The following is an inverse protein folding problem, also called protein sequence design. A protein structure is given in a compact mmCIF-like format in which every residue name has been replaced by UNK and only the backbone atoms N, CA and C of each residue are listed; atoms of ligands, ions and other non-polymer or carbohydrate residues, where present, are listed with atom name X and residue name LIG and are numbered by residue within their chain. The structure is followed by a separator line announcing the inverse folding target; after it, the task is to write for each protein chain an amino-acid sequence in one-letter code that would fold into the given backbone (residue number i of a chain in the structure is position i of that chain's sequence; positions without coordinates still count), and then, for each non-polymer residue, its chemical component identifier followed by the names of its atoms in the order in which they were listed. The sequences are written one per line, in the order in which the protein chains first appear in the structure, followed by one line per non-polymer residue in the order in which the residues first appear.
data_IF_285676455342
#
_entry.id   IF_285676455342
#
_cell.length_a   1.000
_cell.length_b   1.000
_cell.length_c   1.000
_cell.angle_alpha   90.00
_cell.angle_beta   90.00
_cell.angle_gamma   90.00
#
_symmetry.space_group_name_H-M   'P 1'
#
loop_
_entity.id
_entity.type
_entity.pdbx_description
1 polymer ?
#
# COMPACT_ATOMS: atom_id res chain seq x y z
N UNK A 1 46.00 -44.62 -2.48
CA UNK A 1 45.81 -46.14 -2.66
C UNK A 1 44.42 -46.09 -3.13
N UNK A 2 44.42 -47.42 -3.68
CA UNK A 2 43.57 -48.40 -4.40
C UNK A 2 42.52 -48.62 -2.86
N UNK A 3 40.62 -48.93 -3.33
CA UNK A 3 39.83 -49.24 -4.54
C UNK A 3 39.11 -49.35 -3.92
N UNK A 4 37.32 -49.50 -4.87
CA UNK A 4 36.60 -49.64 -6.15
C UNK A 4 35.57 -49.11 -6.08
N UNK A 5 35.03 -48.53 -6.89
CA UNK A 5 33.89 -49.07 -7.69
C UNK A 5 32.52 -49.23 -7.50
N UNK A 6 31.93 -49.31 -8.09
CA UNK A 6 30.21 -49.46 -7.69
C UNK A 6 29.77 -51.27 -7.90
N UNK A 7 28.50 -51.91 -7.34
CA UNK A 7 27.49 -52.73 -8.50
C UNK A 7 26.51 -51.88 -8.58
N UNK A 8 25.52 -52.45 -9.51
CA UNK A 8 24.31 -52.19 -9.85
C UNK A 8 23.93 -53.53 -9.94
N UNK A 9 22.57 -53.80 -9.29
CA UNK A 9 21.54 -55.01 -9.48
C UNK A 9 20.57 -54.85 -9.49
N UNK A 10 19.90 -55.20 -10.65
CA UNK A 10 17.99 -55.14 -11.03
C UNK A 10 17.61 -56.59 -10.07
N UNK A 11 16.35 -56.56 -9.69
CA UNK A 11 15.50 -57.65 -9.30
C UNK A 11 14.04 -57.45 -9.12
N UNK A 12 13.57 -57.94 -10.35
CA UNK A 12 12.26 -57.60 -10.59
C UNK A 12 11.90 -58.82 -10.82
N UNK A 13 10.74 -59.63 -10.41
CA UNK A 13 9.77 -60.67 -10.20
C UNK A 13 8.45 -60.36 -9.38
N UNK A 14 7.61 -61.33 -10.24
CA UNK A 14 6.04 -60.92 -9.86
C UNK A 14 5.86 -62.23 -8.76
N UNK A 15 4.62 -61.69 -8.06
CA UNK A 15 3.47 -62.26 -7.57
C UNK A 15 2.32 -61.82 -6.84
N UNK A 16 1.44 -61.95 -7.15
CA UNK A 16 0.05 -61.46 -6.04
C UNK A 16 -0.29 -61.97 -5.43
N UNK A 17 -0.94 -61.14 -3.82
CA UNK A 17 -1.54 -61.60 -3.12
C UNK A 17 -3.00 -60.61 -3.36
N UNK A 18 -3.92 -61.09 -3.32
CA UNK A 18 -5.35 -60.17 -3.01
C UNK A 18 -5.13 -60.39 -1.68
N UNK A 19 -5.62 -59.56 -0.82
CA UNK A 19 -6.70 -59.14 0.50
C UNK A 19 -7.49 -58.43 0.47
N UNK A 20 -8.94 -58.24 -0.10
CA UNK A 20 -9.69 -56.95 -0.21
C UNK A 20 -10.02 -56.76 1.43
N UNK A 21 -9.51 -55.46 2.03
CA UNK A 21 -9.99 -54.78 2.96
C UNK A 21 -10.46 -53.10 2.59
N UNK A 22 -11.29 -52.58 3.17
CA UNK A 22 -11.98 -51.83 2.46
C UNK A 22 -11.63 -50.68 3.00
N UNK A 23 -10.62 -50.16 3.32
CA UNK A 23 -9.71 -48.85 3.63
C UNK A 23 -10.68 -47.48 2.53
N UNK A 24 -11.56 -47.00 3.21
CA UNK A 24 -11.91 -45.66 2.10
C UNK A 24 -11.05 -44.64 1.44
N UNK A 25 -10.79 -44.61 0.41
CA UNK A 25 -9.96 -43.79 -0.39
C UNK A 25 -9.67 -42.36 0.57
N UNK A 26 -8.96 -42.01 1.13
CA UNK A 26 -8.72 -40.85 1.61
C UNK A 26 -8.35 -39.91 0.35
N UNK A 27 -8.95 -39.39 0.23
CA UNK A 27 -9.13 -38.57 -1.29
C UNK A 27 -7.82 -37.20 -0.60
N UNK A 28 -7.01 -37.01 -1.25
CA UNK A 28 -6.16 -35.70 -0.98
C UNK A 28 -6.96 -34.74 -0.85
N UNK A 29 -7.75 -33.92 -0.04
CA UNK A 29 -8.67 -33.00 -0.08
C UNK A 29 -7.83 -31.68 -0.18
N UNK A 30 -8.47 -31.18 -1.80
CA UNK A 30 -7.28 -30.38 -2.23
C UNK A 30 -7.61 -29.05 -0.83
N UNK A 31 -6.06 -28.71 -0.54
CA UNK A 31 -6.11 -27.70 0.30
C UNK A 31 -5.94 -26.29 -1.00
N UNK A 32 -7.06 -25.92 -0.94
CA UNK A 32 -7.49 -24.62 -2.04
C UNK A 32 -6.68 -23.50 -1.08
N UNK A 33 -5.89 -23.04 -1.45
CA UNK A 33 -5.05 -22.14 -0.66
C UNK A 33 -6.02 -20.90 -1.16
N UNK A 34 -6.71 -20.50 -0.03
CA UNK A 34 -8.12 -19.62 -0.42
C UNK A 34 -7.65 -18.25 -0.44
N UNK A 35 -7.03 -17.94 -1.51
CA UNK A 35 -6.78 -16.15 -1.86
C UNK A 35 -7.70 -15.34 -1.11
N UNK A 36 -6.96 -14.86 -0.83
CA UNK A 36 -7.70 -13.50 0.28
C UNK A 36 -8.92 -12.78 -0.29
N UNK A 37 -10.24 -13.37 -0.63
CA UNK A 37 -11.20 -12.41 -1.26
C UNK A 37 -10.55 -10.61 -1.28
N UNK A 38 -10.42 -10.36 -2.35
CA UNK A 38 -10.30 -8.61 -2.58
C UNK A 38 -11.70 -7.77 -2.21
N UNK A 39 -11.37 -6.74 -1.19
CA UNK A 39 -12.48 -6.02 -0.93
C UNK A 39 -13.14 -5.32 -2.25
N UNK A 40 -14.25 -5.82 -2.72
CA UNK A 40 -15.09 -4.77 -3.56
C UNK A 40 -15.15 -3.27 -3.23
N UNK A 41 -15.01 -1.97 -4.10
CA UNK A 41 -14.84 -1.34 -3.80
C UNK A 41 -16.37 -0.52 -4.12
N UNK A 42 -17.05 0.48 -3.96
CA UNK A 42 -18.46 0.80 -4.10
C UNK A 42 -18.12 1.32 -5.35
N UNK A 43 -18.62 0.74 -6.39
CA UNK A 43 -18.46 1.52 -8.18
C UNK A 43 -18.38 2.85 -8.36
N UNK A 44 -19.42 3.16 -7.85
CA UNK A 44 -19.62 5.19 -7.47
C UNK A 44 -18.73 6.21 -6.64
N UNK A 45 -17.64 5.34 -5.95
CA UNK A 45 -16.59 5.89 -5.08
C UNK A 45 -14.74 5.53 -5.65
N UNK A 46 -14.54 4.88 -6.78
CA UNK A 46 -13.59 4.15 -7.31
C UNK A 46 -12.87 5.80 -7.45
N UNK A 47 -11.40 5.34 -7.17
CA UNK A 47 -10.47 7.09 -7.37
C UNK A 47 -10.70 8.51 -7.04
N UNK A 48 -10.84 9.27 -7.31
CA UNK A 48 -10.55 10.44 -6.10
C UNK A 48 -12.11 11.54 -6.22
N UNK A 49 -12.58 11.65 -4.70
CA UNK A 49 -13.33 12.08 -4.29
C UNK A 49 -13.68 13.82 -4.62
N UNK A 50 -13.22 14.29 -5.83
CA UNK A 50 -12.97 15.50 -6.26
C UNK A 50 -14.46 16.21 -5.78
N UNK A 51 -15.83 15.69 -5.25
CA UNK A 51 -16.90 16.67 -4.75
C UNK A 51 -17.01 16.76 -3.61
N UNK A 52 -15.62 15.99 -2.84
CA UNK A 52 -15.61 15.72 -1.05
C UNK A 52 -14.04 16.13 -0.37
N UNK A 53 -14.12 17.38 -0.70
CA UNK A 53 -12.38 18.18 -0.16
C UNK A 53 -12.11 17.46 1.25
N UNK A 54 -12.37 17.21 1.87
CA UNK A 54 -11.99 16.20 3.40
C UNK A 54 -11.43 15.00 3.16
N UNK A 55 -12.48 14.14 1.73
CA UNK A 55 -12.09 12.78 1.22
C UNK A 55 -10.58 12.78 0.30
N UNK A 56 -10.55 14.03 0.05
CA UNK A 56 -10.14 14.28 -1.34
C UNK A 56 -8.08 14.70 -0.68
N UNK A 57 -8.51 15.38 0.38
CA UNK A 57 -7.34 15.45 0.89
C UNK A 57 -6.56 14.33 1.56
N UNK A 58 -7.54 13.34 2.41
CA UNK A 58 -7.05 12.62 3.13
C UNK A 58 -6.33 10.88 1.71
N UNK A 59 -7.31 10.98 0.73
CA UNK A 59 -6.97 10.24 -0.50
C UNK A 59 -5.46 10.87 -1.28
N UNK A 60 -4.89 12.07 -0.87
CA UNK A 60 -4.05 12.51 -1.45
C UNK A 60 -2.50 12.49 -0.50
N UNK A 61 -2.46 12.26 0.68
CA UNK A 61 -2.20 12.28 2.00
C UNK A 61 -2.23 10.62 1.90
N UNK A 62 -2.97 10.10 2.20
CA UNK A 62 -2.69 8.39 1.52
C UNK A 62 -1.75 8.16 0.86
N UNK A 63 -2.16 8.75 -0.77
CA UNK A 63 -1.40 8.33 -1.61
C UNK A 63 0.91 8.57 -1.35
N UNK A 64 0.51 9.92 -0.68
CA UNK A 64 1.91 10.16 -0.20
C UNK A 64 2.62 9.05 0.98
N UNK A 65 1.95 8.86 2.01
CA UNK A 65 2.04 8.00 2.70
C UNK A 65 2.58 7.08 2.32
N UNK A 66 2.18 5.73 0.76
CA UNK A 66 2.17 4.96 0.28
C UNK A 66 3.32 5.02 -0.58
N UNK A 67 3.53 6.39 -1.26
CA UNK A 67 4.92 6.41 -1.87
C UNK A 67 6.39 6.47 -1.30
N UNK A 68 5.76 7.29 0.04
CA UNK A 68 6.76 7.22 1.09
C UNK A 68 7.37 6.15 1.26
N UNK A 69 6.35 5.19 1.32
CA UNK A 69 6.85 3.68 2.20
C UNK A 69 7.38 2.75 1.43
N UNK A 70 6.66 2.84 -0.12
CA UNK A 70 7.10 2.10 -0.91
C UNK A 70 9.04 2.84 -1.58
N UNK A 71 8.96 4.19 -1.48
CA UNK A 71 10.64 3.90 -1.74
C UNK A 71 11.29 3.70 -0.69
N UNK A 72 11.14 3.91 0.97
CA UNK A 72 11.72 3.93 1.47
C UNK A 72 12.16 2.21 1.60
N UNK A 73 11.28 1.24 1.62
CA UNK A 73 11.24 -0.28 1.12
C UNK A 73 12.37 -0.43 0.39
N UNK A 74 12.52 0.40 -1.11
CA UNK A 74 12.80 -0.09 -2.05
C UNK A 74 14.69 0.89 -1.87
N UNK A 75 15.09 1.42 -0.87
CA UNK A 75 15.79 1.96 -0.51
C UNK A 75 16.75 1.12 0.08
N UNK A 76 16.08 -0.09 0.76
CA UNK A 76 17.01 -1.34 1.76
C UNK A 76 17.57 -1.77 0.81
N UNK A 77 17.43 -1.84 -0.36
CA UNK A 77 18.42 -2.45 -1.52
C UNK A 77 19.53 -1.96 -1.54
N UNK A 78 20.23 -0.63 -1.74
CA UNK A 78 20.94 -0.05 -1.56
C UNK A 78 21.76 -0.03 -0.21
N UNK A 79 22.69 -0.37 -0.32
CA UNK A 79 23.93 -0.77 1.56
C UNK A 79 24.32 0.56 1.88
N UNK A 80 23.96 1.88 1.26
CA UNK A 80 24.91 2.60 0.98
C UNK A 80 23.70 3.91 1.95
N UNK A 81 22.70 3.54 1.55
CA UNK A 81 21.24 4.23 1.83
C UNK A 81 20.12 3.58 3.01
N UNK A 82 20.28 2.69 3.02
CA UNK A 82 19.53 1.46 3.64
C UNK A 82 19.35 2.22 5.10
N UNK A 83 20.30 2.53 5.65
CA UNK A 83 20.70 2.93 7.45
C UNK A 83 19.67 4.03 7.70
N UNK A 84 20.60 4.87 7.06
CA UNK A 84 20.08 6.29 7.27
C UNK A 84 18.32 6.87 6.82
N UNK A 85 18.05 5.67 5.38
CA UNK A 85 16.71 6.22 5.31
C UNK A 85 15.78 4.92 5.96
N UNK A 86 15.97 4.28 6.43
CA UNK A 86 15.48 2.95 7.77
C UNK A 86 15.18 4.42 8.89
N UNK A 87 16.17 4.75 9.85
CA UNK A 87 15.91 5.96 10.64
C UNK A 87 15.11 6.82 10.54
N UNK A 88 15.62 7.82 9.32
CA UNK A 88 14.21 8.89 9.06
C UNK A 88 13.08 7.98 8.92
N UNK A 89 12.94 7.29 7.95
CA UNK A 89 11.31 6.57 7.92
C UNK A 89 10.89 6.63 9.05
N UNK A 90 11.82 5.49 10.43
CA UNK A 90 11.17 4.95 11.76
C UNK A 90 10.59 6.23 12.40
N UNK A 91 11.76 7.26 12.42
CA UNK A 91 11.31 8.60 13.06
C UNK A 91 10.33 9.93 12.64
N UNK A 92 10.31 9.93 11.06
CA UNK A 92 9.43 10.06 10.43
C UNK A 92 7.69 9.64 10.46
N UNK A 93 7.44 8.05 10.56
CA UNK A 93 6.52 7.38 10.95
C UNK A 93 5.96 7.46 12.13
N UNK A 94 7.03 7.33 13.36
CA UNK A 94 6.71 8.05 14.59
C UNK A 94 5.61 8.68 14.82
N UNK A 95 5.88 9.92 13.98
CA UNK A 95 5.57 11.32 14.52
C UNK A 95 3.98 10.86 13.70
N UNK A 96 3.63 10.33 12.31
CA UNK A 96 2.59 10.48 11.72
C UNK A 96 1.68 9.07 11.83
N UNK A 97 2.12 7.98 12.33
CA UNK A 97 1.28 7.31 12.64
C UNK A 97 0.21 7.04 12.54
N UNK A 98 -0.63 7.55 14.04
CA UNK A 98 -1.76 7.79 14.39
C UNK A 98 -2.55 8.73 13.53
N UNK A 99 -2.22 9.55 12.47
CA UNK A 99 -2.90 10.21 11.42
C UNK A 99 -2.76 9.73 10.17
N UNK A 100 -1.53 8.56 9.99
CA UNK A 100 -1.75 7.62 9.08
C UNK A 100 -3.36 6.95 9.04
N UNK A 101 -3.41 6.48 9.86
CA UNK A 101 -4.26 5.02 10.68
C UNK A 101 -5.64 5.63 10.61
N UNK A 102 -5.53 7.07 11.33
CA UNK A 102 -7.09 7.79 11.24
C UNK A 102 -7.48 8.26 9.93
N UNK A 103 -6.58 8.65 9.08
CA UNK A 103 -6.87 8.79 7.48
C UNK A 103 -7.17 7.11 6.50
N UNK A 104 -6.44 5.99 7.50
CA UNK A 104 -6.89 5.18 6.43
C UNK A 104 -8.27 4.42 7.18
N UNK A 105 -8.63 4.45 7.94
CA UNK A 105 -10.10 4.38 8.59
C UNK A 105 -10.64 5.33 8.19
N UNK A 106 -10.73 6.61 8.03
CA UNK A 106 -11.85 7.33 6.43
C UNK A 106 -11.88 6.87 5.50
N UNK A 107 -10.51 7.03 5.10
CA UNK A 107 -10.85 6.04 3.67
C UNK A 107 -11.65 4.83 3.24
N UNK A 108 -11.50 4.14 4.00
CA UNK A 108 -11.77 2.63 4.74
C UNK A 108 -13.62 2.56 5.00
N UNK A 109 -14.28 3.28 5.22
CA UNK A 109 -15.55 3.64 5.64
C UNK A 109 -16.10 4.37 4.34
N UNK A 110 -15.30 5.62 3.35
CA UNK A 110 -15.33 5.92 2.57
C UNK A 110 -15.43 4.83 1.23
N UNK A 111 -14.51 4.03 1.01
CA UNK A 111 -14.78 2.66 -0.44
C UNK A 111 -15.09 1.98 -0.13
N UNK A 112 -15.76 1.50 1.26
CA UNK A 112 -15.91 -0.11 1.52
C UNK A 112 -17.31 0.05 2.49
N UNK A 113 -17.70 1.02 3.25
CA UNK A 113 -18.92 1.73 3.81
C UNK A 113 -19.12 0.23 5.03
N UNK A 114 -19.89 -0.51 5.15
CA UNK A 114 -20.40 -1.34 6.05
C UNK A 114 -19.18 -2.32 6.04
N UNK A 115 -18.38 -2.76 5.02
CA UNK A 115 -16.70 -3.51 5.05
C UNK A 115 -15.31 -2.60 5.90
N UNK A 116 -15.53 -1.76 5.67
CA UNK A 116 -14.91 -0.65 6.19
C UNK A 116 -13.72 -1.49 7.42
N UNK A 117 -14.19 -2.41 8.34
CA UNK A 117 -13.36 -2.67 9.22
C UNK A 117 -12.74 -4.14 8.79
N UNK A 118 -12.52 -4.17 7.35
CA UNK A 118 -12.13 -5.64 6.70
C UNK A 118 -10.63 -4.83 6.19
N UNK A 119 -10.78 -3.60 5.64
CA UNK A 119 -9.66 -2.46 5.07
C UNK A 119 -8.55 -3.04 5.40
N UNK A 120 -7.81 -3.23 4.62
CA UNK A 120 -6.25 -3.10 4.23
C UNK A 120 -6.01 -1.97 3.97
N UNK A 121 -4.50 -1.70 3.49
CA UNK A 121 -3.63 -0.70 3.01
C UNK A 121 -3.73 -1.41 1.70
N UNK A 122 -3.21 -2.10 0.98
CA UNK A 122 -3.58 -2.42 -0.53
C UNK A 122 -4.78 -2.10 -0.90
N UNK A 123 -6.34 -2.61 -0.33
CA UNK A 123 -7.26 -2.61 -0.53
C UNK A 123 -7.72 -0.90 -1.12
N UNK A 124 -7.34 -0.31 -0.01
CA UNK A 124 -7.31 1.12 0.00
C UNK A 124 -5.99 2.37 -1.50
N UNK A 125 -4.73 1.40 -1.51
CA UNK A 125 -4.16 1.86 -2.52
C UNK A 125 -4.69 1.23 -3.75
N UNK A 126 -5.57 0.13 -4.28
CA UNK A 126 -5.98 -0.53 -5.18
C UNK A 126 -7.48 0.31 -5.45
N UNK A 127 -8.48 0.74 -4.47
CA UNK A 127 -9.21 1.81 -4.39
C UNK A 127 -8.79 3.25 -4.88
N UNK A 128 -7.84 3.66 -4.80
CA UNK A 128 -7.34 4.65 -5.26
C UNK A 128 -6.51 4.97 -6.82
N UNK A 129 -6.37 3.55 -7.40
CA UNK A 129 -5.44 3.48 -8.49
C UNK A 129 -3.90 3.78 -8.36
N UNK A 130 -3.36 3.05 -7.30
CA UNK A 130 -2.13 3.77 -6.81
C UNK A 130 -0.68 2.47 -7.40
N UNK A 131 -0.01 2.85 -8.32
CA UNK A 131 0.95 1.90 -8.29
C UNK A 131 1.97 0.72 -7.08
N UNK A 132 2.05 0.08 -7.24
CA UNK A 132 2.47 -1.25 -6.38
C UNK A 132 4.29 -1.63 -6.68
N UNK A 133 4.43 -0.93 -7.65
CA UNK A 133 6.18 -0.31 -7.78
C UNK A 133 5.86 1.25 -7.30
N UNK A 134 7.44 1.46 -6.87
CA UNK A 134 8.00 3.26 -7.17
C UNK A 134 8.35 2.73 -7.93
N UNK A 135 8.96 2.25 -9.75
CA UNK A 135 9.71 2.53 -10.44
C UNK A 135 8.45 3.15 -11.52
N UNK A 136 7.20 3.52 -12.00
CA UNK A 136 7.30 4.43 -12.67
C UNK A 136 6.74 5.53 -12.41
N UNK A 137 6.61 5.91 -10.65
CA UNK A 137 6.45 7.67 -10.04
C UNK A 137 8.17 7.38 -9.65
N UNK A 138 9.21 7.37 -9.89
CA UNK A 138 10.32 7.53 -10.26
C UNK A 138 10.46 8.75 -11.39
N UNK A 139 9.95 8.33 -12.81
CA UNK A 139 10.39 9.08 -13.79
C UNK A 139 11.64 8.97 -14.21
N UNK A 140 12.42 10.51 -14.56
CA UNK A 140 13.36 10.41 -14.26
C UNK A 140 14.88 10.22 -13.61
N UNK A 141 14.15 10.45 -12.38
CA UNK A 141 14.59 10.19 -10.61
C UNK A 141 15.51 9.09 -11.08
N UNK A 142 16.98 8.62 -10.23
CA UNK A 142 17.38 8.07 -10.47
C UNK A 142 17.09 7.26 -8.90
N UNK A 143 17.22 5.55 -8.55
CA UNK A 143 16.63 5.61 -7.20
C UNK A 143 17.55 5.57 -6.04
N UNK A 144 18.82 5.68 -6.99
CA UNK A 144 20.08 6.27 -6.26
C UNK A 144 19.74 7.64 -5.91
N UNK A 145 19.34 8.59 -6.19
CA UNK A 145 19.37 10.58 -5.77
C UNK A 145 18.21 10.56 -5.18
N UNK A 146 16.85 9.53 -5.44
CA UNK A 146 15.63 9.01 -4.34
C UNK A 146 16.01 9.08 -3.34
N UNK A 147 16.66 7.66 -2.89
CA UNK A 147 17.40 7.51 -1.89
C UNK A 147 18.45 8.31 -1.14
N UNK A 148 19.39 9.02 -1.82
CA UNK A 148 20.41 10.02 -1.34
C UNK A 148 19.36 11.62 -0.78
N UNK A 149 18.51 11.55 -1.09
CA UNK A 149 17.31 12.50 -0.11
C UNK A 149 16.39 12.85 0.41
N UNK A 150 15.67 11.50 -0.11
CA UNK A 150 14.75 11.00 1.34
C UNK A 150 14.76 10.98 2.79
N UNK A 151 16.16 11.21 3.31
CA UNK A 151 16.04 11.45 4.61
C UNK A 151 15.55 13.02 5.11
N UNK A 152 16.24 13.84 4.28
CA UNK A 152 16.03 15.20 4.24
C UNK A 152 14.73 15.73 3.74
N UNK A 153 14.06 15.14 2.91
CA UNK A 153 13.00 15.33 2.13
C UNK A 153 11.68 15.13 3.33
N UNK A 154 11.85 14.21 4.27
CA UNK A 154 10.80 14.28 5.34
C UNK A 154 10.71 14.86 6.36
N UNK A 155 11.97 15.23 6.83
CA UNK A 155 11.97 16.48 7.69
C UNK A 155 11.65 17.49 6.70
N UNK A 156 11.02 17.80 5.88
CA UNK A 156 9.89 18.64 5.57
C UNK A 156 8.42 18.94 5.62
N UNK A 157 7.79 20.41 5.70
CA UNK A 157 6.50 19.94 6.33
C UNK A 157 5.23 19.83 5.54
N UNK A 158 5.55 19.32 4.14
CA UNK A 158 4.78 18.49 3.30
C UNK A 158 4.68 17.36 3.90
N UNK A 159 5.22 16.64 3.90
CA UNK A 159 4.76 15.24 5.32
C UNK A 159 4.43 15.58 6.61
N UNK A 160 4.44 16.69 7.14
CA UNK A 160 3.69 16.56 8.48
C UNK A 160 2.24 16.72 8.29
N UNK A 161 1.31 15.67 7.82
CA UNK A 161 -0.01 15.08 7.19
C UNK A 161 -0.76 15.62 8.62
N UNK A 162 -0.87 15.78 10.23
CA UNK A 162 -1.86 16.36 11.07
C UNK A 162 -2.08 17.93 10.79
N UNK A 163 -0.57 18.52 9.95
CA UNK A 163 -0.54 19.90 10.33
C UNK A 163 -1.53 19.96 9.02
N UNK A 164 -1.13 19.50 8.04
CA UNK A 164 -2.06 19.97 6.50
C UNK A 164 -3.08 18.96 6.50
N UNK A 165 -3.76 18.38 7.16
CA UNK A 165 -5.50 18.01 7.14
C UNK A 165 -6.03 19.51 8.26
N UNK A 166 -5.08 19.86 9.19
CA UNK A 166 -5.65 21.14 10.12
C UNK A 166 -5.56 22.06 9.33
N UNK A 167 -5.21 22.22 9.01
CA UNK A 167 -4.99 23.26 7.17
C UNK A 167 -5.99 23.59 6.53
N UNK A 168 -6.42 22.31 5.67
CA UNK A 168 -7.04 21.81 4.71
C UNK A 168 -8.82 22.02 5.89
N UNK A 169 -8.85 21.89 7.07
CA UNK A 169 -10.11 21.80 7.07
C UNK A 169 -10.51 23.46 8.11
N UNK A 170 -9.62 24.20 8.22
CA UNK A 170 -9.65 25.84 8.05
C UNK A 170 -10.56 26.20 7.01
N UNK A 171 -12.05 26.83 7.50
CA UNK A 171 -12.78 27.33 6.07
C UNK A 171 -12.31 28.35 5.51
N UNK A 172 -11.90 28.73 3.96
CA UNK A 172 -11.30 30.28 3.94
C UNK A 172 -12.60 31.07 4.60
N UNK A 173 -11.70 31.96 5.12
CA UNK A 173 -12.56 32.87 5.57
C UNK A 173 -13.00 33.82 4.10
N UNK A 174 -14.79 34.02 4.41
CA UNK A 174 -15.46 34.22 2.92
C UNK A 174 -14.69 35.39 2.59
N UNK A 175 -13.92 35.51 1.18
CA UNK A 175 -13.70 37.12 1.18
C UNK A 175 -15.22 37.94 0.46
N UNK A 176 -15.27 38.20 1.15
CA UNK A 176 -16.82 39.54 0.88
C UNK A 176 -17.11 39.85 -0.40
N UNK A 177 -17.61 39.92 -1.60
CA UNK A 177 -18.03 40.05 -2.48
C UNK A 177 -17.75 41.68 -2.64
N UNK A 178 -17.37 41.75 -3.56
CA UNK A 178 -16.91 43.51 -3.75
C UNK A 178 -17.90 44.44 -3.65
N UNK A 179 -18.14 45.88 -3.25
CA UNK A 179 -19.43 46.92 -3.32
C UNK A 179 -20.41 46.64 -4.61
N UNK A 180 -20.78 46.34 -4.89
CA UNK A 180 -21.68 46.50 -5.93
C UNK A 180 -22.67 48.06 -5.81
N UNK A 181 -22.18 48.52 -6.36
CA UNK A 181 -22.88 49.74 -7.46
C UNK A 181 -22.59 51.66 -7.41
N UNK A 182 -22.66 51.90 -8.72
CA UNK A 182 -22.45 53.23 -9.32
C UNK A 182 -21.94 52.79 -11.06
N UNK A 183 -23.47 52.82 -11.45
CA UNK A 183 -24.08 53.00 -13.19
C UNK A 183 -24.55 54.51 -13.13
N UNK A 184 -24.06 55.61 -13.07
CA UNK A 184 -24.39 56.83 -13.15
C UNK A 184 -25.20 56.97 -14.84
N UNK A 185 -26.77 57.35 -14.64
CA UNK A 185 -27.04 57.48 -16.02
C UNK A 185 -27.30 59.07 -16.19
N UNK A 186 -26.57 59.00 -17.95
CA UNK A 186 -26.82 59.78 -19.21
C UNK A 186 -26.39 59.62 -19.94
#
# INVERSE_FOLDING_TARGET
MKRVLACVLLGALLASARADDAAPPVSPAATAAMTPATLEVMPRRMGYALDQPEILIRQRLFGLAHGVSMLAAACLDLPEHSAPVQDAYAAWHATQARTIEAMAQDLARYYFGPRADEARWQDLARALNLNDSIQPSLGGVSLQDACATLPAALARPRYEFGRLLTESATPAVAVSPAPTSATPAQ
#
